data_IF_370661143060
#
_entry.id   IF_370661143060
#
_cell.length_a   1.000
_cell.length_b   1.000
_cell.length_c   1.000
_cell.angle_alpha   90.00
_cell.angle_beta   90.00
_cell.angle_gamma   90.00
#
_symmetry.space_group_name_H-M   'P 1'
#
loop_
_entity.id
_entity.type
_entity.pdbx_description
1 polymer ?
#
# COMPACT_ATOMS: atom_id res chain seq x y z
N UNK A 1 -2.65 -12.10 -22.95
CA UNK A 1 -2.64 -11.08 -21.90
C UNK A 1 -3.84 -11.53 -20.69
N UNK A 2 -3.66 -11.67 -19.82
CA UNK A 2 -4.73 -11.80 -18.41
C UNK A 2 -4.96 -11.16 -18.08
N UNK A 3 -6.57 -11.00 -17.56
CA UNK A 3 -7.05 -9.61 -16.72
C UNK A 3 -7.30 -10.51 -15.60
N UNK A 4 -6.79 -9.45 -14.63
CA UNK A 4 -6.45 -9.43 -13.03
C UNK A 4 -8.24 -9.10 -12.96
N UNK A 5 -9.13 -9.17 -11.75
CA UNK A 5 -10.38 -8.76 -11.76
C UNK A 5 -10.98 -8.53 -10.32
N UNK A 6 -10.96 -7.48 -9.86
CA UNK A 6 -11.91 -7.59 -8.96
C UNK A 6 -12.41 -8.67 -7.77
N UNK A 7 -11.48 -8.96 -6.21
CA UNK A 7 -11.74 -10.33 -5.85
C UNK A 7 -13.21 -10.42 -5.84
N UNK A 8 -14.28 -9.40 -5.28
CA UNK A 8 -15.74 -9.73 -5.74
C UNK A 8 -16.01 -10.48 -6.54
N UNK A 9 -15.69 -10.04 -7.99
CA UNK A 9 -16.31 -10.69 -9.28
C UNK A 9 -15.44 -11.55 -9.28
N UNK A 10 -14.13 -12.10 -9.23
CA UNK A 10 -13.38 -12.99 -9.08
C UNK A 10 -14.68 -14.59 -8.30
N UNK A 11 -15.14 -13.80 -7.48
CA UNK A 11 -15.64 -14.84 -6.37
C UNK A 11 -16.80 -15.38 -6.88
N UNK A 12 -17.95 -14.31 -6.86
CA UNK A 12 -19.18 -14.57 -7.39
C UNK A 12 -19.68 -15.45 -8.97
N UNK A 13 -18.67 -14.05 -9.98
CA UNK A 13 -18.87 -14.47 -11.14
C UNK A 13 -18.01 -15.48 -11.75
N UNK A 14 -16.95 -15.86 -11.15
CA UNK A 14 -15.96 -17.07 -11.88
C UNK A 14 -15.24 -17.88 -10.81
N UNK A 15 -16.39 -18.66 -9.70
CA UNK A 15 -16.33 -19.45 -8.96
C UNK A 15 -14.93 -20.62 -8.97
N UNK A 16 -15.00 -20.96 -10.05
CA UNK A 16 -13.70 -22.17 -9.75
C UNK A 16 -12.24 -20.86 -10.29
N UNK A 17 -12.31 -19.93 -10.87
CA UNK A 17 -11.12 -19.46 -10.85
C UNK A 17 -10.68 -18.75 -9.74
N UNK A 18 -11.84 -18.54 -9.10
CA UNK A 18 -11.83 -17.82 -7.27
C UNK A 18 -10.70 -19.08 -6.67
N UNK A 19 -11.44 -20.25 -6.69
CA UNK A 19 -10.87 -21.91 -6.04
C UNK A 19 -9.49 -21.83 -5.90
N UNK A 20 -9.39 -21.56 -7.64
CA UNK A 20 -8.13 -21.97 -7.79
C UNK A 20 -6.87 -21.21 -7.39
N UNK A 21 -7.77 -19.50 -7.12
CA UNK A 21 -6.55 -18.72 -6.82
C UNK A 21 -6.29 -18.79 -5.34
N UNK A 22 -7.57 -19.38 -4.42
CA UNK A 22 -7.67 -19.35 -3.30
C UNK A 22 -6.27 -20.75 -2.71
N UNK A 23 -6.59 -21.88 -3.74
CA UNK A 23 -5.63 -23.22 -3.64
C UNK A 23 -4.43 -22.66 -3.51
N UNK A 24 -4.18 -21.76 -4.53
CA UNK A 24 -2.80 -21.82 -5.07
C UNK A 24 -2.22 -21.02 -3.92
N UNK A 25 -2.71 -19.85 -3.58
CA UNK A 25 -2.73 -18.77 -2.36
C UNK A 25 -2.29 -19.47 -1.15
N UNK A 26 -2.90 -20.98 -0.66
CA UNK A 26 -2.77 -21.86 0.38
C UNK A 26 -1.52 -22.55 0.05
N UNK A 27 -1.43 -23.26 -0.90
CA UNK A 27 -0.14 -24.07 -1.07
C UNK A 27 1.21 -23.00 -1.11
N UNK A 28 1.22 -21.42 -1.78
CA UNK A 28 2.26 -20.69 -1.35
C UNK A 28 2.45 -20.79 0.25
N UNK A 29 1.51 -20.30 0.90
CA UNK A 29 1.38 -19.87 2.22
C UNK A 29 2.09 -21.08 3.12
N UNK A 30 1.97 -22.54 2.93
CA UNK A 30 2.60 -23.56 3.26
C UNK A 30 4.20 -23.62 2.63
N UNK A 31 4.48 -23.03 1.38
CA UNK A 31 5.69 -23.56 0.99
C UNK A 31 7.27 -22.14 1.77
N UNK A 32 8.10 -22.74 1.39
CA UNK A 32 9.48 -21.71 1.87
C UNK A 32 9.44 -20.74 1.00
N UNK A 33 8.52 -20.54 -0.03
CA UNK A 33 8.38 -19.39 -0.86
C UNK A 33 7.29 -18.17 -0.16
N UNK A 34 7.14 -18.07 0.70
CA UNK A 34 5.65 -17.55 1.40
C UNK A 34 6.75 -16.46 1.63
N UNK A 35 7.81 -16.91 2.96
CA UNK A 35 8.32 -15.69 3.27
C UNK A 35 9.74 -15.38 2.63
N UNK A 36 9.98 -15.88 1.64
CA UNK A 36 10.94 -15.42 1.17
C UNK A 36 10.46 -13.98 0.10
N UNK A 37 9.53 -14.34 -0.29
CA UNK A 37 8.52 -13.37 -1.72
C UNK A 37 7.90 -12.20 0.21
N UNK A 38 7.64 -12.26 0.79
CA UNK A 38 6.95 -11.47 1.72
C UNK A 38 8.10 -10.77 2.54
N UNK A 39 9.42 -11.48 2.47
CA UNK A 39 10.40 -10.54 3.59
C UNK A 39 11.01 -9.93 2.41
N UNK A 40 11.15 -9.48 1.42
CA UNK A 40 11.37 -8.79 0.45
C UNK A 40 11.13 -7.00 0.54
N UNK A 41 9.69 -7.51 0.96
CA UNK A 41 9.00 -5.72 1.41
C UNK A 41 9.78 -5.23 2.73
N UNK A 42 9.68 -6.15 3.95
CA UNK A 42 10.10 -5.40 5.19
C UNK A 42 11.34 -6.23 5.87
N UNK A 43 11.43 -7.08 6.13
CA UNK A 43 11.88 -8.58 6.76
C UNK A 43 12.40 -9.24 5.67
N UNK A 44 13.84 -9.09 5.03
CA UNK A 44 14.18 -10.55 4.69
C UNK A 44 14.98 -11.65 5.31
N UNK A 45 14.52 -12.87 5.61
CA UNK A 45 14.71 -13.84 6.28
C UNK A 45 15.52 -14.91 5.65
N UNK A 46 16.83 -15.55 6.84
CA UNK A 46 17.46 -16.62 6.01
C UNK A 46 17.14 -17.62 6.99
N UNK A 47 17.28 -18.86 6.27
CA UNK A 47 16.99 -20.11 7.24
C UNK A 47 18.64 -19.96 7.78
N UNK A 48 18.69 -20.46 9.07
CA UNK A 48 19.95 -20.62 10.13
C UNK A 48 19.85 -22.29 9.41
N UNK A 49 21.23 -22.81 10.47
CA UNK A 49 22.02 -24.14 10.35
C UNK A 49 20.82 -25.08 11.03
N UNK A 50 19.39 -24.58 11.31
CA UNK A 50 18.70 -25.45 11.58
C UNK A 50 17.28 -25.32 11.19
N UNK A 51 17.25 -24.49 9.83
CA UNK A 51 16.44 -24.56 9.04
C UNK A 51 15.06 -23.66 9.50
N UNK A 52 15.67 -22.75 10.67
CA UNK A 52 14.83 -21.66 11.24
C UNK A 52 15.41 -20.61 10.40
N UNK A 53 13.93 -19.51 10.00
CA UNK A 53 14.51 -18.72 9.37
C UNK A 53 14.74 -17.30 10.08
N UNK A 54 15.99 -16.44 10.08
CA UNK A 54 16.29 -15.61 11.18
C UNK A 54 16.10 -14.41 9.62
N UNK A 55 16.16 -13.15 10.44
CA UNK A 55 16.89 -12.21 9.58
C UNK A 55 17.67 -11.60 9.05
N UNK A 56 17.75 -11.58 7.94
CA UNK A 56 19.27 -11.37 6.98
C UNK A 56 20.18 -10.18 7.56
N UNK A 57 21.50 -10.76 7.62
CA UNK A 57 22.32 -9.11 8.20
C UNK A 57 22.18 -8.52 7.24
N UNK A 58 21.82 -6.66 8.01
CA UNK A 58 21.52 -5.64 7.13
C UNK A 58 22.66 -4.98 6.05
N UNK A 59 24.12 -5.37 6.67
CA UNK A 59 25.21 -5.55 5.53
C UNK A 59 24.62 -5.91 4.19
N UNK A 60 24.09 -6.62 3.86
CA UNK A 60 23.82 -7.63 2.47
C UNK A 60 22.67 -6.49 1.73
N UNK A 61 21.53 -5.63 2.74
CA UNK A 61 20.35 -5.17 2.07
C UNK A 61 21.16 -3.89 2.02
N UNK A 62 22.61 -3.20 2.88
CA UNK A 62 22.66 -1.82 2.33
C UNK A 62 23.64 -2.16 1.16
N UNK A 63 23.96 -3.08 0.69
CA UNK A 63 25.00 -3.05 -0.27
C UNK A 63 23.96 -3.10 -1.79
N UNK A 64 22.85 -3.57 -1.65
CA UNK A 64 22.08 -3.10 -2.60
C UNK A 64 21.19 -2.37 -2.87
N UNK A 65 21.20 -1.59 -1.67
CA UNK A 65 19.64 -0.58 -1.55
C UNK A 65 20.70 0.73 -1.43
N UNK A 66 19.89 1.47 -2.47
CA UNK A 66 20.64 2.75 -2.40
C UNK A 66 20.72 3.74 -1.85
N UNK A 67 19.86 3.41 -0.60
CA UNK A 67 19.55 3.97 0.31
C UNK A 67 19.88 3.97 1.68
N UNK A 68 20.39 2.66 1.71
CA UNK A 68 20.75 2.18 3.31
C UNK A 68 19.89 2.14 3.89
N UNK A 69 18.50 1.39 3.78
CA UNK A 69 17.79 0.95 4.47
C UNK A 69 17.61 -0.80 4.60
N UNK A 70 17.40 -1.41 5.21
CA UNK A 70 17.09 -2.21 5.61
C UNK A 70 15.85 -3.58 4.88
N UNK A 71 15.22 -2.36 4.06
CA UNK A 71 14.52 -3.30 3.03
C UNK A 71 14.66 -3.04 1.82
N UNK A 72 13.86 -3.86 0.63
CA UNK A 72 14.09 -3.23 -0.82
C UNK A 72 12.96 -2.25 -1.10
N UNK A 73 11.77 -2.31 -0.38
CA UNK A 73 10.59 -1.84 -0.58
C UNK A 73 10.88 -0.33 -0.66
N UNK A 74 10.39 0.20 -1.64
CA UNK A 74 10.37 1.92 -1.64
C UNK A 74 8.96 2.58 -1.34
N UNK A 75 9.66 3.50 -0.19
CA UNK A 75 8.31 4.51 0.37
C UNK A 75 8.97 5.73 0.66
N UNK A 76 7.79 6.50 0.62
CA UNK A 76 8.33 7.84 0.10
C UNK A 76 9.86 8.02 -0.46
N UNK A 77 9.50 7.90 -1.50
CA UNK A 77 10.33 8.26 -2.77
C UNK A 77 9.61 7.97 -3.91
N UNK A 78 9.56 8.75 -5.22
CA UNK A 78 9.10 8.41 -6.37
C UNK A 78 8.83 7.42 -7.06
N UNK A 79 9.80 6.28 -7.06
CA UNK A 79 9.60 4.83 -7.25
C UNK A 79 9.15 4.26 -6.63
N UNK A 80 8.20 4.47 -5.72
CA UNK A 80 7.10 3.72 -4.85
C UNK A 80 6.10 2.96 -5.63
N UNK A 81 5.37 3.64 -6.80
CA UNK A 81 4.81 2.29 -7.39
C UNK A 81 5.57 1.65 -8.30
N UNK A 82 6.26 1.85 -9.02
CA UNK A 82 7.20 1.45 -10.00
C UNK A 82 7.95 0.21 -9.18
N UNK A 83 8.18 0.33 -8.27
CA UNK A 83 8.89 -0.99 -7.02
C UNK A 83 7.74 -2.10 -7.44
N UNK A 84 6.49 -2.05 -6.62
CA UNK A 84 5.75 -2.91 -6.25
C UNK A 84 5.07 -3.32 -7.71
N UNK A 85 5.28 -2.77 -8.68
CA UNK A 85 4.74 -3.23 -9.87
C UNK A 85 5.35 -4.70 -10.18
N UNK A 86 6.71 -4.91 -10.22
CA UNK A 86 7.48 -6.35 -10.35
C UNK A 86 7.65 -7.31 -9.48
N UNK A 87 6.92 -6.66 -8.37
CA UNK A 87 6.68 -7.24 -6.74
C UNK A 87 5.79 -8.01 -7.11
N UNK A 88 4.58 -7.53 -6.96
CA UNK A 88 3.31 -8.05 -7.21
C UNK A 88 2.99 -9.14 -8.40
N UNK A 89 3.98 -8.81 -9.07
CA UNK A 89 3.76 -9.90 -10.62
C UNK A 89 4.85 -11.26 -10.30
N UNK A 90 5.78 -11.20 -9.47
CA UNK A 90 6.49 -12.26 -8.71
C UNK A 90 5.87 -12.77 -8.02
N UNK A 91 5.10 -12.57 -7.55
CA UNK A 91 3.80 -13.23 -6.58
C UNK A 91 2.73 -13.95 -7.15
N UNK A 92 2.26 -13.07 -8.50
CA UNK A 92 1.55 -13.88 -9.22
C UNK A 92 1.97 -14.98 -10.15
N UNK A 93 3.42 -15.03 -10.14
CA UNK A 93 4.28 -15.99 -11.01
C UNK A 93 4.30 -17.36 -9.91
N UNK A 94 4.25 -17.22 -8.09
CA UNK A 94 4.46 -17.96 -7.24
C UNK A 94 3.06 -18.72 -7.02
N UNK A 95 2.07 -17.82 -7.44
CA UNK A 95 0.80 -18.53 -7.27
C UNK A 95 0.64 -19.51 -8.72
N UNK A 96 1.11 -18.93 -9.71
CA UNK A 96 1.00 -19.94 -10.53
C UNK A 96 2.23 -21.17 -10.70
N UNK A 97 3.22 -21.23 -9.81
CA UNK A 97 3.60 -22.11 -9.74
C UNK A 97 3.51 -23.18 -8.25
N UNK A 98 2.51 -22.93 -7.50
CA UNK A 98 1.79 -23.39 -6.64
C UNK A 98 0.54 -23.22 -7.36
N UNK A 99 0.00 -23.53 -8.04
CA UNK A 99 -1.24 -23.67 -8.57
C UNK A 99 -1.41 -25.47 -9.07
N UNK A 100 -1.68 -26.19 -8.21
CA UNK A 100 -2.14 -27.46 -8.42
C UNK A 100 -3.66 -28.06 -8.84
N UNK A 101 -4.21 -27.10 -9.58
CA UNK A 101 -5.12 -27.32 -10.33
C UNK A 101 -5.34 -28.36 -11.60
N UNK A 102 -6.76 -29.48 -11.38
CA UNK A 102 -6.71 -30.28 -12.78
C UNK A 102 -6.54 -29.56 -14.48
N UNK A 103 -6.63 -28.56 -14.21
CA UNK A 103 -6.70 -27.66 -15.70
C UNK A 103 -5.32 -27.10 -16.01
N UNK A 104 -4.71 -26.68 -14.80
CA UNK A 104 -3.45 -25.72 -14.78
C UNK A 104 -3.71 -24.29 -15.56
N UNK A 105 -5.05 -23.84 -14.88
CA UNK A 105 -4.99 -22.34 -15.88
C UNK A 105 -4.26 -21.28 -14.95
N UNK A 106 -3.91 -20.32 -16.17
CA UNK A 106 -3.29 -19.36 -15.41
C UNK A 106 -4.30 -19.04 -13.88
N UNK A 107 -3.13 -18.74 -13.34
CA UNK A 107 -3.85 -17.41 -12.20
C UNK A 107 -3.83 -16.29 -12.29
N UNK A 108 -4.56 -15.68 -11.99
CA UNK A 108 -4.18 -13.85 -12.13
C UNK A 108 -3.99 -13.03 -10.32
N UNK A 109 -3.55 -13.00 -9.91
CA UNK A 109 -3.77 -11.88 -8.96
C UNK A 109 -4.63 -10.98 -9.09
N UNK A 110 -5.72 -11.39 -8.04
CA UNK A 110 -7.10 -10.41 -8.00
C UNK A 110 -6.90 -9.18 -7.28
N UNK A 111 -7.40 -8.25 -7.48
CA UNK A 111 -7.28 -7.12 -6.74
C UNK A 111 -8.70 -6.65 -5.22
N UNK A 112 -8.55 -5.57 -4.71
CA UNK A 112 -9.56 -5.69 -3.45
C UNK A 112 -9.60 -3.94 -3.60
N UNK A 113 -10.64 -3.49 -3.89
CA UNK A 113 -11.09 -2.13 -3.78
C UNK A 113 -11.99 -1.59 -2.46
N UNK A 114 -11.66 -1.44 -1.09
CA UNK A 114 -12.08 -1.08 -0.18
C UNK A 114 -12.95 0.21 -0.28
N UNK A 115 -12.84 0.74 -1.65
CA UNK A 115 -13.86 2.39 -1.88
C UNK A 115 -15.00 2.29 -2.30
N UNK A 116 -15.41 0.79 -2.55
CA UNK A 116 -16.46 -0.03 -3.04
C UNK A 116 -17.38 -0.15 -2.10
N UNK A 117 -18.49 0.46 -1.40
CA UNK A 117 -19.39 0.38 -0.17
C UNK A 117 -20.27 -0.59 -0.35
N UNK A 118 -20.72 -0.94 -1.93
CA UNK A 118 -21.69 -1.84 -1.94
C UNK A 118 -21.30 -3.13 -2.04
N UNK A 119 -20.32 -3.68 -1.68
CA UNK A 119 -19.79 -5.04 -1.45
C UNK A 119 -19.22 -5.18 0.62
N UNK A 120 -19.56 -6.35 0.31
CA UNK A 120 -18.55 -6.88 1.61
C UNK A 120 -17.53 -7.55 1.62
N UNK A 121 -16.07 -7.51 1.98
CA UNK A 121 -15.15 -7.83 2.29
C UNK A 121 -14.99 -8.79 3.68
N UNK A 122 -16.02 -8.94 4.79
CA UNK A 122 -15.46 -9.42 6.03
C UNK A 122 -15.58 -10.90 5.90
N UNK A 123 -15.89 -11.68 4.28
CA UNK A 123 -15.07 -12.93 4.01
C UNK A 123 -14.62 -13.21 4.51
N UNK A 124 -13.37 -12.35 4.11
CA UNK A 124 -11.23 -12.60 3.96
C UNK A 124 -10.98 -12.73 5.70
N UNK A 125 -12.23 -12.35 6.65
CA UNK A 125 -11.80 -12.45 7.76
C UNK A 125 -12.59 -13.90 8.61
N UNK A 126 -12.97 -14.72 7.75
CA UNK A 126 -14.03 -15.71 7.98
C UNK A 126 -12.49 -16.82 8.55
N UNK A 127 -12.83 -17.79 9.36
CA UNK A 127 -11.01 -19.05 9.75
C UNK A 127 -11.53 -19.70 8.56
N UNK A 128 -13.00 -20.08 8.19
CA UNK A 128 -12.80 -21.40 6.96
C UNK A 128 -13.68 -20.77 5.26
N UNK A 129 -13.56 -21.20 4.54
CA UNK A 129 -14.04 -20.26 3.03
C UNK A 129 -14.80 -21.95 2.19
N UNK A 130 -15.72 -21.67 1.71
CA UNK A 130 -16.41 -22.96 0.77
C UNK A 130 -15.80 -22.05 -0.39
N UNK A 131 -15.39 -22.86 -1.35
CA UNK A 131 -14.40 -22.57 -2.06
C UNK A 131 -15.39 -23.73 -3.79
N UNK A 132 -14.91 -23.25 -5.04
CA UNK A 132 -15.40 -24.50 -5.95
C UNK A 132 -13.96 -24.88 -6.47
N UNK A 133 -13.79 -25.99 -6.43
CA UNK A 133 -12.16 -26.35 -7.04
C UNK A 133 -12.11 -27.85 -7.50
N UNK A 134 -11.55 -28.05 -8.69
CA UNK A 134 -11.69 -29.22 -9.14
C UNK A 134 -13.01 -29.98 -9.08
N UNK A 135 -13.76 -29.04 -9.94
CA UNK A 135 -15.32 -29.40 -10.05
C UNK A 135 -16.28 -29.84 -8.47
N UNK A 136 -15.57 -29.67 -7.33
CA UNK A 136 -16.24 -30.18 -6.32
C UNK A 136 -16.41 -28.54 -5.15
N UNK A 137 -17.28 -28.49 -4.84
CA UNK A 137 -17.45 -27.97 -3.09
C UNK A 137 -16.66 -28.30 -2.36
N UNK A 138 -15.41 -27.71 -1.81
CA UNK A 138 -15.06 -28.05 -0.57
C UNK A 138 -15.02 -26.82 0.59
N UNK A 139 -14.92 -27.04 1.52
CA UNK A 139 -14.55 -25.68 2.89
C UNK A 139 -13.67 -26.34 3.52
N UNK A 140 -12.85 -25.10 3.49
CA UNK A 140 -10.88 -25.27 4.03
C UNK A 140 -10.62 -23.84 4.93
N UNK A 141 -9.72 -23.75 5.51
CA UNK A 141 -9.41 -23.03 6.16
C UNK A 141 -8.60 -22.13 5.58
N UNK A 142 -9.35 -20.17 5.70
CA UNK A 142 -9.42 -18.89 4.57
C UNK A 142 -8.29 -18.68 4.88
N UNK A 143 -7.35 -19.13 3.95
CA UNK A 143 -5.94 -18.73 3.72
C UNK A 143 -6.18 -16.37 3.63
N UNK A 144 -7.19 -15.93 3.09
CA UNK A 144 -7.45 -14.38 2.80
C UNK A 144 -7.50 -14.61 4.40
N UNK A 145 -8.05 -15.15 5.32
CA UNK A 145 -7.95 -14.71 6.71
C UNK A 145 -6.72 -14.62 7.32
N UNK A 146 -5.68 -14.60 6.94
CA UNK A 146 -4.10 -14.63 7.76
C UNK A 146 -3.28 -15.42 7.04
N UNK A 147 -1.85 -15.19 7.24
CA UNK A 147 -1.11 -16.14 7.18
C UNK A 147 0.25 -16.32 7.82
N UNK A 148 1.41 -16.77 8.05
CA UNK A 148 2.52 -16.46 8.92
C UNK A 148 3.79 -16.19 8.52
N UNK A 149 3.72 -15.58 9.32
CA UNK A 149 5.37 -14.44 9.72
C UNK A 149 6.49 -14.91 10.77
N UNK A 150 7.79 -14.56 11.01
CA UNK A 150 8.56 -14.96 11.64
C UNK A 150 8.97 -14.67 12.47
N UNK A 151 8.91 -13.87 14.18
CA UNK A 151 9.46 -12.99 15.38
C UNK A 151 10.48 -13.93 16.01
N UNK A 152 11.43 -13.52 16.02
CA UNK A 152 12.70 -13.88 16.68
C UNK A 152 13.07 -16.19 16.33
N UNK A 153 12.16 -15.60 15.31
CA UNK A 153 12.74 -17.68 15.14
C UNK A 153 11.24 -18.18 15.48
N UNK A 154 10.10 -17.56 16.09
CA UNK A 154 8.70 -17.72 16.39
C UNK A 154 7.92 -17.80 15.50
N UNK A 155 7.39 -18.77 14.72
CA UNK A 155 6.14 -18.58 14.12
C UNK A 155 4.37 -18.26 14.76
N UNK A 156 4.88 -17.10 13.75
CA UNK A 156 3.21 -15.78 13.98
C UNK A 156 2.67 -16.16 13.53
N UNK A 157 0.92 -15.74 13.46
CA UNK A 157 -0.05 -15.98 12.47
C UNK A 157 -0.40 -14.29 12.32
N UNK A 158 -0.24 -13.81 11.39
CA UNK A 158 -0.82 -12.24 10.77
C UNK A 158 -2.10 -11.88 11.80
N UNK A 159 -2.30 -10.73 11.88
CA UNK A 159 -3.41 -10.06 12.67
C UNK A 159 -3.77 -8.84 11.69
N UNK A 160 -5.09 -8.35 12.37
CA UNK A 160 -5.77 -7.29 11.89
C UNK A 160 -6.93 -6.55 12.61
N UNK A 161 -6.58 -5.82 13.20
CA UNK A 161 -7.39 -5.20 14.06
C UNK A 161 -8.25 -3.37 13.69
N UNK A 162 -7.91 -3.46 12.03
CA UNK A 162 -8.94 -2.84 11.57
C UNK A 162 -10.50 -3.09 10.87
N UNK A 163 -10.70 -3.00 10.07
CA UNK A 163 -11.58 -3.13 9.20
C UNK A 163 -11.52 -3.53 7.57
N UNK A 164 -12.31 -4.39 7.20
CA UNK A 164 -12.62 -4.49 5.74
C UNK A 164 -13.87 -4.09 4.61
N UNK A 165 -15.31 -3.74 5.90
CA UNK A 165 -16.44 -2.95 4.94
C UNK A 165 -16.42 -1.92 6.59
N UNK A 166 -16.55 -0.90 6.09
CA UNK A 166 -16.80 0.42 7.18
C UNK A 166 -18.61 -0.17 8.06
N UNK A 167 -18.35 -0.03 9.31
CA UNK A 167 -19.51 -0.01 10.32
C UNK A 167 -20.14 1.33 10.98
N UNK A 168 -19.53 1.88 10.70
CA UNK A 168 -19.61 3.60 11.49
C UNK A 168 -19.75 4.71 10.55
N UNK A 169 -20.56 5.67 10.57
CA UNK A 169 -20.23 6.95 9.66
C UNK A 169 -18.67 7.46 9.42
N UNK A 170 -17.75 7.45 10.26
CA UNK A 170 -16.83 8.40 10.39
C UNK A 170 -15.69 6.84 9.60
N UNK A 171 -15.97 5.65 9.82
CA UNK A 171 -15.29 4.97 8.62
C UNK A 171 -15.82 4.83 7.51
N UNK A 172 -17.00 5.51 6.88
CA UNK A 172 -17.58 5.40 5.48
C UNK A 172 -16.83 6.82 5.03
N UNK A 173 -16.78 7.87 6.11
CA UNK A 173 -15.87 9.30 5.57
C UNK A 173 -14.75 9.11 5.23
N UNK A 174 -13.80 8.32 5.81
CA UNK A 174 -12.22 8.22 5.48
C UNK A 174 -12.50 6.77 4.43
N UNK A 175 -13.36 6.27 4.29
CA UNK A 175 -13.11 5.33 2.86
C UNK A 175 -13.68 6.65 1.56
N UNK A 176 -14.67 7.24 1.83
CA UNK A 176 -14.85 8.43 0.66
C UNK A 176 -13.84 8.87 0.35
N UNK A 177 -13.33 9.77 1.76
CA UNK A 177 -12.39 10.83 1.39
C UNK A 177 -10.73 9.94 0.51
N UNK A 178 -10.48 8.56 1.10
CA UNK A 178 -9.62 7.58 0.09
C UNK A 178 -10.11 7.55 -1.22
N UNK A 179 -11.19 7.65 -1.62
CA UNK A 179 -11.86 7.36 -2.81
C UNK A 179 -11.50 8.43 -3.61
N UNK A 180 -12.27 9.82 -3.19
CA UNK A 180 -12.14 10.83 -3.81
C UNK A 180 -9.88 11.04 -3.98
N UNK A 181 -9.38 11.01 -3.17
CA UNK A 181 -7.68 10.73 -3.18
C UNK A 181 -7.11 10.29 -4.38
N UNK A 182 -8.13 8.43 -4.46
CA UNK A 182 -7.69 7.61 -5.03
C UNK A 182 -7.83 8.27 -6.83
N UNK A 183 -9.10 8.76 -7.16
CA UNK A 183 -9.38 9.52 -8.37
C UNK A 183 -8.67 10.50 -8.55
N UNK A 184 -8.46 11.31 -7.75
CA UNK A 184 -8.02 12.62 -7.72
C UNK A 184 -6.35 12.59 -8.40
N UNK A 185 -5.94 11.10 -7.59
CA UNK A 185 -4.12 10.78 -8.22
C UNK A 185 -3.57 10.81 -10.25
N UNK A 186 -5.19 10.38 -11.01
CA UNK A 186 -5.47 9.71 -12.04
C UNK A 186 -5.39 11.02 -12.81
N UNK A 187 -5.49 12.38 -12.35
CA UNK A 187 -5.38 13.52 -13.00
C UNK A 187 -3.60 14.02 -13.00
N UNK A 188 -3.08 13.50 -12.07
CA UNK A 188 -1.75 13.83 -11.96
C UNK A 188 -1.08 14.23 -13.69
N UNK A 189 -0.48 14.97 -13.24
CA UNK A 189 0.29 15.91 -14.67
C UNK A 189 1.45 15.41 -15.21
N UNK A 190 2.05 14.59 -14.09
CA UNK A 190 3.32 13.73 -14.15
C UNK A 190 3.74 12.45 -13.16
N UNK A 191 4.53 12.05 -13.32
CA UNK A 191 4.64 10.21 -12.87
C UNK A 191 5.03 11.31 -11.18
N UNK A 192 5.49 12.20 -10.95
CA UNK A 192 6.26 12.37 -9.47
C UNK A 192 4.78 12.45 -8.57
N UNK A 193 4.32 13.49 -8.91
CA UNK A 193 3.01 14.38 -8.57
C UNK A 193 2.10 12.90 -8.39
N UNK A 194 1.89 11.46 -9.24
CA UNK A 194 1.24 10.43 -9.00
C UNK A 194 1.66 9.63 -8.07
N UNK A 195 3.18 9.44 -8.20
CA UNK A 195 3.75 8.25 -7.41
C UNK A 195 3.66 8.48 -5.89
N UNK A 196 4.88 9.70 -5.11
CA UNK A 196 4.74 9.73 -4.03
C UNK A 196 5.22 11.13 -3.77
N UNK A 197 5.42 11.20 -2.38
CA UNK A 197 6.09 12.87 -1.62
C UNK A 197 7.17 12.35 -1.20
N UNK A 198 8.63 12.56 -1.92
CA UNK A 198 9.67 12.26 -0.86
C UNK A 198 9.50 13.17 0.31
N UNK A 199 10.28 12.28 1.40
CA UNK A 199 10.65 12.67 2.89
C UNK A 199 11.50 13.36 2.58
N UNK A 200 11.82 14.33 3.21
CA UNK A 200 12.56 15.32 2.98
C UNK A 200 13.48 15.00 4.85
N UNK A 201 14.98 14.83 5.62
CA UNK A 201 15.56 14.64 6.46
C UNK A 201 15.86 16.27 7.41
N UNK A 202 15.15 17.50 6.10
CA UNK A 202 15.24 19.00 6.56
C UNK A 202 14.05 19.17 6.32
N UNK A 203 13.32 20.10 7.23
CA UNK A 203 11.83 21.05 6.85
C UNK A 203 12.47 21.66 5.34
N UNK A 204 10.69 21.47 4.74
CA UNK A 204 11.07 21.63 3.59
C UNK A 204 9.42 22.38 3.57
N UNK A 205 10.03 23.71 3.17
CA UNK A 205 8.64 24.73 3.21
C UNK A 205 8.14 24.62 1.49
N UNK A 206 8.16 23.57 0.81
CA UNK A 206 7.93 22.77 -0.29
C UNK A 206 6.00 22.61 -0.01
N UNK A 207 5.12 23.48 -0.07
CA UNK A 207 3.96 22.95 -0.11
C UNK A 207 3.40 22.31 -1.50
N UNK A 208 3.13 21.36 -0.59
CA UNK A 208 2.77 20.27 -2.27
C UNK A 208 0.83 19.76 -2.38
N UNK A 209 0.68 20.82 -3.72
CA UNK A 209 -0.55 21.17 -3.87
C UNK A 209 -1.90 19.72 -4.46
N UNK A 210 -0.97 19.08 -4.48
CA UNK A 210 -1.47 17.40 -4.67
C UNK A 210 -1.54 16.40 -3.90
N UNK A 211 -2.39 15.08 -4.00
CA UNK A 211 -1.94 13.96 -2.94
C UNK A 211 -1.64 12.69 -4.22
N UNK A 212 -0.62 12.03 -3.82
CA UNK A 212 0.28 10.81 -4.21
C UNK A 212 -0.76 9.98 -4.00
N UNK A 213 -0.25 8.48 -4.98
CA UNK A 213 -1.01 7.87 -5.18
C UNK A 213 -0.65 6.85 -3.36
N UNK A 214 0.88 7.32 -2.94
CA UNK A 214 1.15 6.68 -1.88
C UNK A 214 0.57 6.81 -0.21
N UNK A 215 -0.08 8.20 -0.43
CA UNK A 215 -0.98 8.90 0.64
C UNK A 215 -2.11 7.73 0.76
N UNK A 216 -3.47 8.01 -0.10
CA UNK A 216 -4.42 6.98 0.04
C UNK A 216 -3.84 4.96 0.41
N UNK A 217 -2.56 4.77 -0.66
CA UNK A 217 -2.63 3.62 0.03
C UNK A 217 -1.64 3.59 1.61
N UNK A 218 -0.98 4.59 1.86
CA UNK A 218 -0.91 4.11 3.65
C UNK A 218 -2.06 4.17 4.46
N UNK A 219 -3.15 4.86 4.09
CA UNK A 219 -4.27 4.81 4.74
C UNK A 219 -4.83 3.91 4.77
N UNK A 220 -5.24 3.28 3.91
CA UNK A 220 -5.66 2.28 3.27
C UNK A 220 -5.18 0.77 4.00
N UNK A 221 -3.59 0.86 3.99
CA UNK A 221 -2.76 0.06 5.37
C UNK A 221 -3.10 -0.35 6.99
N UNK A 222 -3.59 1.35 7.21
CA UNK A 222 -3.97 1.43 7.98
C UNK A 222 -5.20 0.81 8.52
N UNK A 223 -6.53 1.30 7.77
CA UNK A 223 -7.75 1.35 8.09
C UNK A 223 -7.82 -0.69 8.07
N UNK A 224 -6.81 -1.06 7.34
CA UNK A 224 -6.77 -2.70 7.26
C UNK A 224 -6.35 -3.35 8.76
N UNK A 225 -5.21 -2.76 9.22
CA UNK A 225 -4.39 -3.02 10.04
C UNK A 225 -4.78 -2.43 11.09
N UNK A 226 -5.10 -1.48 11.43
CA UNK A 226 -5.13 -0.81 12.64
C UNK A 226 -4.36 -0.83 13.82
N UNK A 227 -4.52 -0.36 14.78
CA UNK A 227 -3.47 -0.08 16.00
C UNK A 227 -2.34 -0.95 15.92
N UNK A 228 -2.81 -2.53 15.63
CA UNK A 228 -1.73 -3.63 16.24
C UNK A 228 -1.61 -4.87 14.75
N UNK A 229 -2.43 -4.72 14.09
CA UNK A 229 -2.48 -5.32 12.64
C UNK A 229 -1.44 -5.86 12.21
N UNK A 230 -0.86 -6.41 11.09
CA UNK A 230 0.11 -6.27 10.31
C UNK A 230 0.04 -5.62 9.45
N UNK A 231 -0.71 -5.11 8.79
CA UNK A 231 -1.08 -4.20 7.20
C UNK A 231 -0.64 -2.74 7.94
N UNK A 232 -0.97 -2.32 8.66
CA UNK A 232 -0.07 -1.15 9.78
C UNK A 232 1.35 -0.93 9.83
N UNK A 233 1.89 -2.23 9.56
CA UNK A 233 3.62 -2.01 9.96
C UNK A 233 4.74 -2.70 8.86
N UNK A 234 4.98 -1.59 7.99
CA UNK A 234 5.97 -2.04 6.72
C UNK A 234 6.66 -3.37 6.67
N UNK A 235 7.04 -3.52 8.21
CA UNK A 235 7.99 -4.82 8.30
C UNK A 235 7.66 -6.21 8.25
N UNK A 236 6.10 -6.27 8.31
CA UNK A 236 5.31 -7.66 8.45
C UNK A 236 4.26 -7.50 7.48
N UNK A 237 3.67 -6.12 6.93
CA UNK A 237 2.94 -5.98 5.92
C UNK A 237 2.55 -7.12 4.93
N UNK A 238 3.59 -7.16 4.24
CA UNK A 238 3.44 -8.50 3.05
C UNK A 238 2.91 -9.72 3.29
N UNK A 239 3.33 -10.15 4.73
CA UNK A 239 3.01 -11.23 4.97
C UNK A 239 0.78 -11.92 5.25
N UNK A 240 0.31 -10.18 5.32
CA UNK A 240 -1.00 -10.68 5.22
C UNK A 240 -0.99 -10.43 3.55
N UNK A 241 -2.44 -11.52 3.59
CA UNK A 241 -2.67 -12.01 1.99
C UNK A 241 -3.49 -10.78 1.74
N UNK A 242 -3.55 -10.00 2.46
CA UNK A 242 -5.01 -8.51 1.74
C UNK A 242 -3.54 -8.09 1.10
N UNK A 243 -2.28 -7.43 1.56
CA UNK A 243 -1.62 -6.90 0.83
C UNK A 243 -1.21 -7.08 -0.65
N UNK A 244 -1.44 -8.34 -1.03
CA UNK A 244 -1.06 -8.20 -2.19
C UNK A 244 -2.22 -8.03 -3.48
N UNK A 245 -3.36 -8.22 -2.97
CA UNK A 245 -4.56 -7.56 -3.35
C UNK A 245 -4.75 -6.22 -3.30
N UNK A 246 -4.57 -5.64 -2.21
CA UNK A 246 -3.87 -4.01 -2.20
C UNK A 246 -3.25 -3.59 -3.28
N UNK A 247 -1.96 -3.88 -3.14
CA UNK A 247 -1.30 -3.55 -4.35
C UNK A 247 -1.37 -3.81 -5.60
N UNK A 248 -2.25 -5.15 -5.77
CA UNK A 248 -2.96 -5.11 -7.10
C UNK A 248 -3.88 -3.87 -7.19
N UNK A 249 -4.79 -3.64 -6.41
CA UNK A 249 -5.52 -2.36 -6.55
C UNK A 249 -4.48 -0.82 -6.82
N UNK A 250 -3.75 -0.69 -6.28
CA UNK A 250 -2.57 0.24 -6.55
C UNK A 250 -2.11 0.29 -7.42
N UNK A 251 -1.51 -0.99 -8.34
CA UNK A 251 -1.22 -1.35 -9.34
C UNK A 251 -2.15 -0.71 -10.48
N UNK A 252 -3.21 -1.41 -10.32
CA UNK A 252 -4.48 -1.06 -11.26
C UNK A 252 -4.71 0.56 -11.61
N UNK A 253 -4.50 1.42 -10.32
CA UNK A 253 -4.44 2.69 -10.89
C UNK A 253 -3.02 3.45 -11.24
N UNK A 254 -2.29 2.83 -11.46
CA UNK A 254 -1.11 2.66 -11.95
C UNK A 254 -1.37 2.81 -13.48
N UNK A 255 -1.81 1.91 -14.11
CA UNK A 255 -1.89 1.12 -14.57
C UNK A 255 -3.07 2.18 -15.58
N UNK A 256 -3.73 2.28 -14.73
CA UNK A 256 -4.67 3.50 -15.64
C UNK A 256 -4.18 4.81 -15.95
N UNK A 257 -3.31 4.93 -14.85
CA UNK A 257 -2.54 6.57 -15.12
C UNK A 257 -2.22 6.30 -16.28
N UNK A 258 -0.97 5.38 -16.30
CA UNK A 258 0.04 5.33 -17.71
C UNK A 258 -0.99 4.81 -19.07
N UNK A 259 -1.82 4.20 -18.62
CA UNK A 259 -2.78 4.30 -19.81
C UNK A 259 -3.37 5.46 -21.11
N UNK A 260 -3.93 6.68 -19.54
CA UNK A 260 -4.26 7.64 -20.03
C UNK A 260 -2.67 8.72 -20.88
N UNK A 261 -1.88 8.54 -20.14
CA UNK A 261 -1.25 9.15 -20.68
C UNK A 261 -0.08 8.53 -21.55
N UNK A 262 -0.57 7.73 -21.96
CA UNK A 262 0.64 7.10 -23.29
C UNK A 262 -0.02 6.38 -24.41
N UNK A 263 0.07 6.62 -25.50
CA UNK A 263 -0.46 5.78 -26.63
C UNK A 263 -1.02 4.43 -26.89
N UNK A 264 -1.63 4.13 -26.18
CA UNK A 264 -2.48 2.81 -26.12
C UNK A 264 -1.26 1.89 -25.04
N UNK A 265 -0.50 2.34 -24.46
CA UNK A 265 1.02 1.66 -23.47
C UNK A 265 1.81 0.87 -24.73
N UNK A 266 1.73 1.94 -26.16
CA UNK A 266 2.99 1.38 -27.42
C UNK A 266 3.94 1.91 -27.39
N UNK A 267 4.01 3.32 -26.68
CA UNK A 267 5.48 4.10 -26.47
C UNK A 267 5.49 4.25 -24.80
N UNK A 268 6.49 4.54 -24.57
CA UNK A 268 6.97 4.96 -23.04
C UNK A 268 6.29 6.21 -22.80
N UNK A 269 6.06 6.56 -21.30
CA UNK A 269 5.59 7.83 -20.96
C UNK A 269 6.78 8.40 -21.06
N UNK A 270 6.18 10.12 -22.07
CA UNK A 270 6.61 10.88 -22.33
C UNK A 270 7.84 11.64 -21.50
N UNK A 271 8.90 11.64 -21.81
CA UNK A 271 10.45 12.03 -20.96
C UNK A 271 10.13 13.16 -20.37
N UNK A 272 9.42 13.77 -20.81
CA UNK A 272 9.05 15.17 -19.76
C UNK A 272 8.02 14.97 -18.67
N UNK A 273 7.51 14.21 -18.48
CA UNK A 273 6.74 13.66 -17.35
C UNK A 273 7.06 12.91 -16.46
N UNK A 274 8.95 12.53 -16.72
CA UNK A 274 9.47 12.14 -15.56
C UNK A 274 10.54 12.73 -15.26
N UNK A 275 11.22 13.25 -14.05
CA UNK A 275 12.28 13.42 -13.54
C UNK A 275 13.39 12.59 -14.46
N UNK A 276 15.07 12.65 -15.15
CA UNK A 276 15.93 11.92 -15.17
C UNK A 276 16.58 11.43 -14.82
N UNK A 277 16.54 12.29 -13.25
CA UNK A 277 17.19 11.68 -12.03
C UNK A 277 16.21 10.00 -11.47
N UNK A 278 15.29 10.04 -11.67
CA UNK A 278 14.24 9.03 -11.28
C UNK A 278 14.07 7.58 -12.32
N UNK A 279 14.20 8.12 -13.72
CA UNK A 279 14.27 7.51 -14.73
C UNK A 279 15.26 5.93 -14.68
N UNK A 280 16.49 6.24 -14.09
CA UNK A 280 17.69 5.38 -14.15
C UNK A 280 17.21 4.46 -13.04
N UNK A 281 16.48 4.90 -12.13
CA UNK A 281 16.51 4.06 -10.67
C UNK A 281 16.60 2.39 -10.71
N UNK A 282 17.28 2.09 -9.69
CA UNK A 282 16.98 0.80 -9.88
C UNK A 282 15.61 -0.11 -8.82
N UNK A 283 15.81 -1.21 -8.95
CA UNK A 283 15.04 -1.72 -8.15
C UNK A 283 15.33 -3.26 -7.68
N UNK A 284 16.06 -3.01 -6.60
CA UNK A 284 16.48 -4.47 -6.15
C UNK A 284 15.54 -5.06 -5.61
N UNK A 285 15.27 -6.18 -5.13
CA UNK A 285 16.04 -7.81 -6.26
C UNK A 285 15.48 -7.82 -7.26
N UNK A 286 14.84 -7.09 -7.83
CA UNK A 286 14.42 -7.66 -9.68
C UNK A 286 15.41 -7.61 -11.02
N UNK A 287 15.60 -8.50 -11.26
CA UNK A 287 16.75 -7.91 -12.75
C UNK A 287 15.66 -8.57 -13.80
N UNK A 288 16.61 -7.67 -15.21
CA UNK A 288 15.64 -7.48 -16.17
C UNK A 288 14.95 -8.73 -17.04
N UNK A 289 16.46 -9.94 -16.63
CA UNK A 289 15.75 -11.30 -17.20
C UNK A 289 15.08 -11.95 -16.74
N UNK A 290 14.59 -11.68 -15.34
CA UNK A 290 13.56 -12.87 -15.24
C UNK A 290 12.41 -11.99 -14.58
N UNK A 291 12.20 -10.88 -15.21
CA UNK A 291 10.96 -9.94 -14.69
C UNK A 291 9.86 -10.61 -15.66
N UNK A 292 10.31 -10.53 -16.58
CA UNK A 292 9.48 -10.98 -17.91
C UNK A 292 9.78 -12.63 -18.62
N UNK A 293 10.28 -13.65 -17.49
CA UNK A 293 10.34 -14.59 -17.60
C UNK A 293 9.42 -15.33 -16.75
N UNK A 294 9.17 -16.41 -17.03
CA UNK A 294 7.95 -16.95 -16.27
C UNK A 294 8.83 -18.18 -15.29
N UNK A 295 10.04 -18.30 -15.06
CA UNK A 295 11.06 -18.84 -14.14
C UNK A 295 10.99 -17.93 -12.70
N UNK A 296 10.27 -18.73 -11.86
CA UNK A 296 10.61 -17.73 -10.41
C UNK A 296 11.69 -18.07 -9.73
N UNK A 297 13.03 -18.29 -10.25
CA UNK A 297 13.95 -18.62 -9.38
C UNK A 297 15.06 -17.17 -9.22
N UNK A 298 13.77 -16.16 -9.66
CA UNK A 298 14.74 -14.56 -9.29
C UNK A 298 15.24 -14.31 -7.77
N UNK A 299 14.91 -14.68 -6.90
CA UNK A 299 15.15 -15.01 -5.56
C UNK A 299 16.51 -16.17 -5.59
N UNK A 300 16.54 -16.82 -5.98
CA UNK A 300 17.67 -17.82 -5.51
C UNK A 300 18.97 -17.46 -5.94
N UNK A 301 19.34 -16.05 -6.54
CA UNK A 301 20.19 -15.97 -7.25
C UNK A 301 20.73 -14.70 -7.27
N UNK A 302 19.72 -14.08 -6.67
CA UNK A 302 19.65 -12.38 -7.44
C UNK A 302 21.01 -11.35 -7.38
N UNK A 303 22.05 -11.92 -6.07
CA UNK A 303 22.76 -11.52 -5.17
C UNK A 303 24.02 -11.49 -5.81
N UNK A 304 24.27 -13.36 -6.01
CA UNK A 304 25.48 -13.78 -6.23
C UNK A 304 25.81 -13.98 -7.56
N UNK A 305 25.32 -13.38 -8.25
CA UNK A 305 25.52 -13.18 -9.50
C UNK A 305 25.83 -11.45 -10.63
N UNK A 306 27.01 -10.90 -10.16
CA UNK A 306 27.32 -9.76 -9.91
C UNK A 306 27.42 -9.42 -12.48
N UNK A 307 26.64 -10.55 -12.62
CA UNK A 307 26.91 -9.92 -14.27
C UNK A 307 24.98 -9.66 -14.77
N UNK A 308 24.13 -9.87 -13.45
CA UNK A 308 22.70 -9.40 -13.92
C UNK A 308 22.14 -8.34 -14.07
N UNK A 309 21.68 -7.05 -14.86
CA UNK A 309 20.91 -5.78 -14.72
C UNK A 309 19.78 -5.98 -13.85
N UNK A 310 19.91 -4.93 -12.95
CA UNK A 310 18.73 -4.79 -11.91
C UNK A 310 17.57 -3.76 -12.93
N UNK A 311 16.43 -4.31 -12.39
CA UNK A 311 15.51 -3.65 -13.30
C UNK A 311 15.58 -1.96 -13.05
N UNK A 312 15.06 -1.28 -13.28
CA UNK A 312 15.22 0.13 -13.76
C UNK A 312 13.29 0.42 -13.54
N UNK A 313 13.42 1.66 -13.40
CA UNK A 313 12.12 2.57 -13.34
C UNK A 313 11.55 2.12 -14.82
N UNK A 314 12.72 2.84 -15.83
CA UNK A 314 12.01 2.86 -17.17
C UNK A 314 11.46 1.64 -17.62
N UNK A 315 11.84 0.61 -17.24
CA UNK A 315 11.80 -0.80 -17.59
C UNK A 315 10.22 -1.04 -16.98
N UNK A 316 9.81 -1.23 -15.86
CA UNK A 316 8.86 -0.99 -15.40
C UNK A 316 7.63 -0.25 -16.23
N UNK A 317 7.71 0.97 -16.57
CA UNK A 317 6.98 1.86 -17.68
C UNK A 317 6.40 0.67 -18.60
N UNK A 318 6.18 -0.23 -19.34
CA UNK A 318 6.40 -0.34 -20.14
C UNK A 318 5.28 -1.54 -20.06
N UNK A 319 4.19 -1.12 -19.48
CA UNK A 319 3.00 -2.25 -19.26
C UNK A 319 2.90 -3.39 -20.34
N UNK A 320 3.23 -2.76 -21.47
CA UNK A 320 2.89 -3.95 -22.14
C UNK A 320 3.91 -5.29 -22.38
N UNK A 321 4.41 -5.11 -21.63
CA UNK A 321 5.94 -6.56 -21.27
C UNK A 321 4.74 -7.19 -20.49
N UNK A 322 3.81 -6.79 -19.70
CA UNK A 322 3.95 -7.58 -18.36
C UNK A 322 2.42 -8.31 -19.06
N UNK A 323 2.43 -9.56 -18.84
CA UNK A 323 1.26 -10.92 -19.99
C UNK A 323 -0.28 -10.43 -18.84
N UNK A 324 -0.89 -8.90 -18.29
CA UNK A 324 -1.64 -8.66 -17.69
C UNK A 324 -2.30 -7.77 -17.74
N UNK A 325 -3.37 -7.63 -17.37
CA UNK A 325 -4.31 -5.86 -17.61
C UNK A 325 -4.85 -5.99 -16.40
N UNK A 326 -5.70 -4.61 -16.37
CA UNK A 326 -6.95 -4.15 -15.65
C UNK A 326 -7.95 -3.93 -16.57
N UNK A 327 -8.98 -3.56 -15.69
CA UNK A 327 -10.24 -3.19 -15.97
C UNK A 327 -9.83 -1.08 -15.84
N UNK A 328 -9.66 -0.06 -16.92
CA UNK A 328 -9.16 0.70 -17.17
C UNK A 328 -10.52 1.61 -15.62
N UNK A 329 -9.90 2.28 -14.92
CA UNK A 329 -10.80 3.11 -13.95
C UNK A 329 -11.34 4.27 -15.46
N UNK A 330 -12.35 4.50 -15.07
CA UNK A 330 -13.03 5.81 -15.52
C UNK A 330 -13.02 6.82 -14.35
N UNK A 331 -12.02 8.21 -14.18
CA UNK A 331 -11.95 8.71 -12.94
C UNK A 331 -13.51 9.63 -13.78
N UNK A 332 -13.73 9.86 -12.12
CA UNK A 332 -14.70 10.81 -12.32
C UNK A 332 -14.45 12.54 -12.23
N UNK A 333 -14.92 13.32 -12.36
CA UNK A 333 -14.63 14.68 -12.71
C UNK A 333 -13.83 15.02 -11.41
N UNK A 334 -12.62 15.77 -11.14
CA UNK A 334 -11.55 16.41 -10.29
C UNK A 334 -12.02 16.99 -9.39
N UNK A 335 -12.38 16.91 -8.10
CA UNK A 335 -12.53 17.07 -6.64
C UNK A 335 -11.39 17.55 -6.46
N UNK A 336 -11.36 19.11 -6.49
CA UNK A 336 -10.23 20.15 -6.14
C UNK A 336 -10.31 20.27 -4.49
N UNK A 337 -9.26 19.90 -3.42
CA UNK A 337 -9.18 19.84 -2.41
C UNK A 337 -9.49 21.36 -2.18
N UNK A 338 -10.49 21.39 -1.73
CA UNK A 338 -10.81 23.10 -1.22
C UNK A 338 -10.77 23.57 0.12
N UNK A 339 -10.62 22.35 1.24
CA UNK A 339 -10.91 22.51 2.35
C UNK A 339 -9.64 21.26 2.95
N UNK A 340 -8.74 21.50 3.38
CA UNK A 340 -7.68 20.91 4.38
C UNK A 340 -6.98 21.41 5.46
N UNK A 341 -6.71 20.68 6.29
CA UNK A 341 -5.67 20.74 7.39
C UNK A 341 -4.10 20.54 6.39
N UNK A 342 -3.40 21.30 6.38
CA UNK A 342 -1.95 21.19 6.52
C UNK A 342 -1.17 21.16 7.62
N UNK A 343 -0.78 19.77 7.48
CA UNK A 343 0.40 20.11 8.66
C UNK A 343 1.50 19.96 7.90
N UNK A 344 2.30 20.64 8.97
CA UNK A 344 3.91 21.43 8.36
C UNK A 344 4.84 20.72 9.23
N UNK A 345 5.95 20.24 8.04
CA UNK A 345 6.99 19.60 9.28
C UNK A 345 6.92 19.30 10.92
N UNK A 346 5.90 18.35 10.69
CA UNK A 346 5.90 17.34 11.56
C UNK A 346 6.70 16.18 11.97
N UNK A 347 7.30 15.94 12.87
CA UNK A 347 8.31 14.67 13.43
C UNK A 347 7.38 13.33 13.25
N UNK A 348 7.70 12.64 12.38
CA UNK A 348 7.20 11.27 11.95
C UNK A 348 7.86 10.69 12.91
N UNK A 349 6.65 9.57 13.99
CA UNK A 349 7.82 8.61 14.59
C UNK A 349 8.20 7.21 13.47
N UNK A 350 9.06 6.37 13.82
CA UNK A 350 9.29 5.08 12.92
C UNK A 350 8.13 4.31 12.54
N UNK A 351 7.12 3.80 13.77
CA UNK A 351 5.68 3.37 13.27
C UNK A 351 4.92 4.16 12.83
N UNK A 352 3.70 3.06 11.78
CA UNK A 352 2.89 3.83 11.61
C UNK A 352 1.77 4.59 12.37
N UNK A 353 1.31 5.56 12.06
CA UNK A 353 0.68 6.41 12.71
C UNK A 353 -0.72 7.10 11.78
N UNK A 354 -1.43 6.99 12.66
CA UNK A 354 -3.04 7.82 12.13
C UNK A 354 -3.34 9.20 12.86
N UNK A 355 -3.67 9.94 12.38
CA UNK A 355 -4.06 11.59 12.59
C UNK A 355 -5.40 11.75 12.34
N UNK A 356 -5.55 11.85 13.03
CA UNK A 356 -7.60 11.88 13.43
C UNK A 356 -7.72 13.75 13.89
N UNK A 357 -8.06 14.48 13.00
CA UNK A 357 -8.42 15.78 13.28
C UNK A 357 -10.03 15.57 13.66
N UNK A 358 -10.05 16.26 14.38
CA UNK A 358 -12.15 16.56 15.10
C UNK A 358 -11.49 18.13 15.08
N UNK A 359 -12.55 19.08 14.64
CA UNK A 359 -13.47 20.55 14.58
C UNK A 359 -14.47 20.61 14.90
N UNK A 360 -14.12 20.90 16.91
CA UNK A 360 -15.65 20.90 17.55
C UNK A 360 -15.94 22.60 17.95
N UNK A 361 -16.91 22.92 17.73
CA UNK A 361 -17.56 24.28 17.90
C UNK A 361 -17.52 24.72 19.56
N UNK A 362 -16.52 25.80 19.76
CA UNK A 362 -16.44 26.73 21.00
C UNK A 362 -17.35 26.26 21.67
N UNK A 363 -16.80 25.78 23.35
CA UNK A 363 -17.76 25.75 24.31
C UNK A 363 -18.51 24.08 24.63
N UNK A 364 -18.25 23.48 23.53
CA UNK A 364 -18.86 21.81 23.09
C UNK A 364 -17.95 20.94 23.90
N UNK A 365 -18.56 19.74 24.02
CA UNK A 365 -17.34 19.20 24.75
C UNK A 365 -17.35 17.80 23.24
N UNK A 366 -16.14 17.30 23.21
CA UNK A 366 -15.57 16.77 21.86
C UNK A 366 -16.21 15.34 21.75
N UNK A 367 -17.25 15.13 20.89
CA UNK A 367 -17.65 14.05 20.43
C UNK A 367 -17.13 13.52 19.42
N UNK A 368 -16.28 12.34 19.29
CA UNK A 368 -15.43 11.98 18.06
C UNK A 368 -16.45 11.70 17.09
N UNK A 369 -17.44 10.90 17.19
CA UNK A 369 -18.64 10.53 16.29
C UNK A 369 -18.96 11.48 15.56
N UNK A 370 -19.22 12.50 15.80
CA UNK A 370 -20.17 14.06 15.67
C UNK A 370 -18.71 14.99 14.91
N UNK A 371 -17.72 15.13 15.65
CA UNK A 371 -16.86 16.10 15.32
C UNK A 371 -15.57 15.77 14.70
N UNK A 372 -15.78 14.21 14.15
CA UNK A 372 -14.49 13.96 13.04
C UNK A 372 -14.22 14.96 11.91
N UNK A 373 -13.33 15.24 11.33
CA UNK A 373 -13.31 16.31 10.36
C UNK A 373 -12.71 15.28 9.40
N UNK A 374 -11.52 14.42 9.65
CA UNK A 374 -10.89 13.72 8.57
C UNK A 374 -9.09 13.16 9.42
N UNK A 375 -8.70 12.28 8.41
CA UNK A 375 -7.61 11.64 8.91
C UNK A 375 -6.66 11.92 7.70
N UNK A 376 -5.24 11.55 8.29
CA UNK A 376 -4.14 10.93 7.24
C UNK A 376 -3.41 10.16 7.98
N UNK A 377 -2.47 9.60 7.23
CA UNK A 377 -1.80 8.22 7.81
C UNK A 377 -0.18 7.95 7.35
N UNK A 378 0.81 8.13 8.18
CA UNK A 378 1.99 7.91 7.82
C UNK A 378 2.44 6.42 8.01
N UNK A 379 2.81 5.90 7.04
CA UNK A 379 3.14 3.90 7.08
C UNK A 379 4.54 3.85 7.31
N UNK A 380 4.95 3.41 8.53
CA UNK A 380 6.61 3.37 9.25
C UNK A 380 6.59 1.50 9.93
N UNK A 381 7.46 1.46 10.37
CA UNK A 381 8.33 0.52 10.54
C UNK A 381 7.92 0.83 12.30
N UNK A 382 7.56 -0.56 12.67
CA UNK A 382 6.76 -0.63 14.60
C UNK A 382 7.93 -1.45 15.32
N UNK A 383 8.94 -1.97 14.80
CA UNK A 383 9.65 -2.62 15.09
C UNK A 383 11.05 -2.14 16.17
N UNK A 384 11.80 -1.80 16.69
CA UNK A 384 12.90 -1.61 17.41
C UNK A 384 14.23 -2.65 16.52
N UNK A 385 14.46 -1.84 15.05
CA UNK A 385 14.89 -2.47 14.21
C UNK A 385 16.44 -1.14 14.43
N UNK A 386 17.27 -1.67 15.36
CA UNK A 386 18.70 -0.98 15.49
C UNK A 386 19.41 -0.32 14.38
N UNK A 387 18.59 -0.30 12.85
CA UNK A 387 19.63 -0.22 11.91
C UNK A 387 19.27 1.06 10.71
N UNK A 388 19.11 2.23 11.70
CA UNK A 388 19.35 3.16 10.38
C UNK A 388 19.93 4.74 11.45
N UNK A 389 20.47 5.15 11.93
CA UNK A 389 20.88 6.36 12.35
C UNK A 389 20.86 8.07 11.26
N UNK A 390 19.62 7.26 10.14
CA UNK A 390 18.98 8.20 8.92
C UNK A 390 17.65 8.35 9.59
N UNK A 391 17.27 6.92 9.88
CA UNK A 391 15.89 6.80 10.23
C UNK A 391 14.96 7.47 11.68
N UNK A 392 16.55 8.39 12.09
CA UNK A 392 15.86 8.74 13.93
C UNK A 392 14.69 9.74 14.04
N UNK A 393 14.66 10.53 12.98
CA UNK A 393 13.40 11.25 12.99
C UNK A 393 13.30 12.22 11.74
N UNK A 394 12.42 11.58 10.92
CA UNK A 394 11.80 12.01 9.42
C UNK A 394 10.55 13.24 9.74
N UNK A 395 10.91 14.11 9.25
CA UNK A 395 9.89 14.92 9.24
C UNK A 395 9.09 15.47 7.80
N UNK A 396 8.06 15.75 8.03
CA UNK A 396 7.20 15.86 6.58
C UNK A 396 6.51 17.09 6.69
N UNK A 397 5.15 17.08 6.13
CA UNK A 397 4.01 17.63 5.75
C UNK A 397 2.85 16.47 5.16
N UNK A 398 2.01 16.58 6.00
CA UNK A 398 1.12 15.93 5.53
C UNK A 398 -0.51 16.67 5.38
N UNK A 399 -1.49 16.04 4.91
CA UNK A 399 -2.35 17.08 4.39
C UNK A 399 -3.73 15.71 4.90
N UNK A 400 -4.66 16.57 5.37
CA UNK A 400 -6.03 15.74 6.06
C UNK A 400 -7.19 16.83 5.27
N UNK A 401 -7.80 16.00 4.57
CA UNK A 401 -8.97 16.69 3.78
C UNK A 401 -10.31 16.59 4.64
N UNK A 402 -10.62 17.65 5.26
CA UNK A 402 -11.85 18.20 5.72
C UNK A 402 -13.13 18.42 5.01
N UNK A 403 -13.56 18.43 3.62
CA UNK A 403 -14.13 19.51 2.93
C UNK A 403 -15.35 18.23 3.08
N UNK A 404 -15.56 16.98 3.73
CA UNK A 404 -17.01 16.94 3.53
C UNK A 404 -17.75 17.51 5.65
N UNK A 405 -16.92 17.54 6.14
CA UNK A 405 -16.72 18.28 7.42
C UNK A 405 -17.01 19.48 7.47
N UNK A 406 -16.70 19.95 6.36
CA UNK A 406 -16.48 21.57 6.50
C UNK A 406 -18.05 22.04 5.53
N UNK A 407 -18.23 21.19 4.93
CA UNK A 407 -19.73 21.28 3.56
C UNK A 407 -20.90 20.74 4.57
N UNK A 408 -20.90 20.14 5.21
CA UNK A 408 -21.86 19.38 6.03
C UNK A 408 -22.32 20.41 7.21
N UNK A 409 -21.64 21.33 7.61
CA UNK A 409 -21.20 21.88 8.96
C UNK A 409 -21.63 23.02 8.69
N UNK A 410 -21.33 23.96 7.39
CA UNK A 410 -21.40 24.68 6.30
C UNK A 410 -20.62 26.33 7.34
N UNK A 411 -18.97 25.20 7.32
CA UNK A 411 -17.79 26.40 7.81
C UNK A 411 -17.40 26.93 6.79
N UNK A 412 -17.18 28.35 6.77
CA UNK A 412 -16.36 29.13 6.24
C UNK A 412 -15.42 30.04 6.77
N UNK A 413 -14.15 31.02 5.91
CA UNK A 413 -13.69 31.21 6.92
C UNK A 413 -14.10 32.23 7.75
N UNK A 414 -15.24 32.89 7.75
CA UNK A 414 -15.54 33.67 8.59
C UNK A 414 -16.01 33.00 9.90
N UNK A 415 -16.39 31.40 9.67
CA UNK A 415 -16.71 31.39 11.52
C UNK A 415 -16.16 29.89 11.70
N UNK A 416 -14.62 29.76 11.04
CA UNK A 416 -14.01 28.52 11.52
C UNK A 416 -13.46 29.14 12.53
N UNK A 417 -13.21 29.79 13.06
CA UNK A 417 -12.63 30.58 14.37
C UNK A 417 -13.64 30.74 15.83
N UNK A 418 -14.50 29.92 15.17
CA UNK A 418 -15.60 29.83 16.39
C UNK A 418 -15.40 27.67 16.53
N UNK A 419 -14.85 27.35 15.95
CA UNK A 419 -14.20 25.91 16.14
C UNK A 419 -12.98 25.96 16.81
N UNK A 420 -12.73 24.55 17.69
CA UNK A 420 -11.38 23.96 18.04
C UNK A 420 -11.08 23.14 17.64
N UNK A 421 -9.97 23.06 16.95
CA UNK A 421 -9.18 21.73 16.09
C UNK A 421 -8.49 21.05 17.37
N UNK A 422 -8.78 19.93 17.13
CA UNK A 422 -7.74 18.99 17.95
C UNK A 422 -7.60 17.75 17.63
N UNK A 423 -6.25 16.98 17.46
CA UNK A 423 -5.57 16.18 16.83
C UNK A 423 -5.52 15.46 18.30
N UNK A 424 -6.24 13.63 17.85
CA UNK A 424 -5.88 12.38 18.09
C UNK A 424 -4.80 11.60 17.34
N UNK A 425 -4.56 10.39 17.74
CA UNK A 425 -3.46 9.61 16.72
C UNK A 425 -3.73 8.11 17.44
N UNK A 426 -3.49 6.87 16.06
CA UNK A 426 -4.11 5.84 17.05
C UNK A 426 -2.93 4.78 17.89
N UNK A 427 -1.73 5.97 17.92
CA UNK A 427 -0.92 5.36 18.89
C UNK A 427 -0.40 6.19 20.61
N UNK A 428 0.07 5.93 21.37
CA UNK A 428 0.01 6.10 22.55
C UNK A 428 1.20 7.73 22.48
N UNK A 429 0.78 8.35 21.29
CA UNK A 429 1.93 9.68 21.21
C UNK A 429 0.31 10.83 21.07
N UNK A 430 0.46 11.57 22.40
CA UNK A 430 -0.74 12.51 22.72
C UNK A 430 -0.27 13.57 21.32
N UNK A 431 -1.90 13.93 20.19
CA UNK A 431 -1.78 14.01 19.03
C UNK A 431 -1.02 15.86 19.79
N UNK A 432 -1.03 16.37 20.42
CA UNK A 432 -0.83 17.77 21.12
C UNK A 432 0.70 17.75 20.97
N UNK A 433 1.28 16.70 21.34
CA UNK A 433 2.64 16.15 21.30
C UNK A 433 3.58 16.11 20.00
N UNK A 434 2.48 15.66 19.14
CA UNK A 434 3.10 15.35 17.65
C UNK A 434 2.90 16.85 16.48
N UNK A 435 1.89 17.38 17.29
CA UNK A 435 1.41 18.60 15.92
C UNK A 435 1.26 19.94 16.69
N UNK A 436 2.30 20.49 17.47
CA UNK A 436 2.36 22.13 18.02
C UNK A 436 1.17 22.82 17.50
N UNK A 437 1.63 24.18 18.01
CA UNK A 437 0.78 25.25 17.49
C UNK A 437 1.87 26.00 16.37
N UNK A 438 1.79 26.09 15.33
CA UNK A 438 2.37 26.62 14.53
C UNK A 438 2.70 25.56 13.79
N UNK A 439 2.84 24.62 13.67
CA UNK A 439 2.67 23.40 12.74
C UNK A 439 2.37 23.05 11.65
N UNK A 440 0.73 23.66 11.90
CA UNK A 440 -0.37 23.49 10.90
C UNK A 440 -1.33 24.62 10.56
N UNK A 441 -1.76 25.01 9.30
CA UNK A 441 -2.60 25.28 8.93
C UNK A 441 -3.82 24.93 8.28
N UNK A 442 -4.92 25.72 8.69
CA UNK A 442 -6.68 25.13 8.16
C UNK A 442 -6.88 26.29 6.71
N UNK A 443 -6.55 25.46 5.58
CA UNK A 443 -6.93 26.45 4.13
C UNK A 443 -8.55 25.94 3.95
N UNK A 444 -9.16 26.90 3.57
CA UNK A 444 -10.55 27.06 3.02
C UNK A 444 -10.84 27.81 2.29
N UNK A 445 -10.96 27.52 0.62
CA UNK A 445 -10.57 28.08 -0.55
C UNK A 445 -11.67 27.76 -1.43
#
# INVERSE_FOLDING_TARGET
MHKRLNIIDLKYNHPERFGVFVMALRNLIDSHDWPRICGIHGNTFKPNDKGVLCPTNPEIVTILGETGEPFYCKHSVYSFIAWHTPYIYQFELLLNKYNKSINQNYVTLPYIDLTDFSVDFTFMNDPEITIFYNKRQITIENPLAGAYYYVDGVKTKTTRAGFLSPRTPNERMQLRTIKKQLNNTLYASNYERFSSVPVHHKPSNIVVDYVPLETPHNQLHDIIGGDTGNMSDVSVAAFDPIFWLHHSNMDRHFYTWLHNNTNNFKDSIYPDKILKVNYEATFAPFFKKYVYNTDCEIYKYGWENSELEFLRLKDTLQFNKYPYHYDIIKPTPEVPLTAFIELIDIPIPRQSISIFAYLCPKNTLLNRSIHFAGATSWFGINRNVKFCKRCEVTRTNLKIDIQEYVEKNKITNDNIGDYTLTFETNINIKGDMLIQDGNYQIILR
#
